data_IF_339081995802
#
_entry.id   IF_339081995802
#
_cell.length_a   1.000
_cell.length_b   1.000
_cell.length_c   1.000
_cell.angle_alpha   90.00
_cell.angle_beta   90.00
_cell.angle_gamma   90.00
#
_symmetry.space_group_name_H-M   'P 1'
#
loop_
_entity.id
_entity.type
_entity.pdbx_description
1 polymer ?
#
# COMPACT_ATOMS: atom_id res chain seq x y z
N UNK A 1 17.65 10.04 7.54
CA UNK A 1 16.54 9.01 7.62
C UNK A 1 15.97 9.12 6.67
N UNK A 2 15.35 7.87 5.85
CA UNK A 2 14.42 8.02 4.95
C UNK A 2 13.41 7.37 4.92
N UNK A 3 11.80 7.60 4.52
CA UNK A 3 10.94 7.35 4.57
C UNK A 3 10.44 5.81 3.39
N UNK A 4 10.32 5.61 3.90
CA UNK A 4 9.27 4.14 2.54
C UNK A 4 8.21 4.23 3.31
N UNK A 5 7.31 4.29 2.36
CA UNK A 5 5.83 4.34 2.30
C UNK A 5 5.28 3.19 1.64
N UNK A 6 4.36 2.40 2.52
CA UNK A 6 4.04 1.13 2.15
C UNK A 6 2.19 1.06 2.25
N UNK A 7 1.74 0.82 1.45
CA UNK A 7 0.10 0.71 1.61
C UNK A 7 -0.42 -0.51 1.18
N UNK A 8 -1.54 -0.66 1.63
CA UNK A 8 -2.65 -1.88 1.36
C UNK A 8 -3.75 -1.55 1.41
N UNK A 9 -4.74 -2.02 1.23
CA UNK A 9 -6.22 -1.44 0.96
C UNK A 9 -7.23 -2.57 1.97
N UNK A 10 -8.76 -1.61 2.08
CA UNK A 10 -9.26 -1.85 3.00
C UNK A 10 -9.87 -3.01 2.72
N UNK A 11 -10.89 -3.92 3.77
CA UNK A 11 -11.49 -5.21 3.37
C UNK A 11 -12.82 -4.47 2.00
N UNK A 12 -12.81 -5.46 0.92
CA UNK A 12 -13.90 -5.18 0.25
C UNK A 12 -14.85 -6.32 -0.03
N UNK A 13 -15.90 -6.38 -1.00
CA UNK A 13 -16.43 -7.76 -1.24
C UNK A 13 -17.55 -8.03 -0.53
N UNK A 14 -17.38 -7.58 0.93
CA UNK A 14 -18.05 -8.19 1.70
C UNK A 14 -17.41 -9.31 2.81
N UNK A 15 -15.46 -8.85 2.69
CA UNK A 15 -15.05 -9.27 3.39
C UNK A 15 -14.54 -8.64 4.53
N UNK A 16 -14.24 -9.13 6.02
CA UNK A 16 -13.90 -8.27 6.95
C UNK A 16 -12.12 -8.05 7.40
N UNK A 17 -11.70 -8.37 6.49
CA UNK A 17 -10.12 -8.45 6.54
C UNK A 17 -9.20 -8.16 4.95
N UNK A 18 -8.47 -7.72 4.83
CA UNK A 18 -7.54 -7.55 3.64
C UNK A 18 -6.45 -7.93 3.78
N UNK A 19 -5.80 -8.98 3.33
CA UNK A 19 -4.32 -9.79 3.33
C UNK A 19 -3.45 -8.66 3.35
N UNK A 20 -3.48 -7.25 2.21
CA UNK A 20 -2.71 -6.96 2.07
C UNK A 20 -2.48 -5.52 2.86
N UNK A 21 -3.56 -5.55 3.64
CA UNK A 21 -3.42 -4.49 4.81
C UNK A 21 -2.75 -4.92 6.26
N UNK A 22 -3.55 -6.46 6.36
CA UNK A 22 -2.75 -7.22 7.21
C UNK A 22 -1.45 -7.05 7.42
N UNK A 23 -1.02 -7.47 6.59
CA UNK A 23 0.58 -7.51 5.94
C UNK A 23 1.10 -6.00 6.54
N UNK A 24 0.82 -5.41 5.68
CA UNK A 24 1.86 -3.96 5.98
C UNK A 24 1.45 -3.18 7.22
N UNK A 25 0.36 -3.40 7.75
CA UNK A 25 0.35 -2.75 9.27
C UNK A 25 1.38 -3.21 10.13
N UNK A 26 2.06 -4.58 9.89
CA UNK A 26 2.95 -4.65 10.99
C UNK A 26 4.70 -4.55 10.43
N UNK A 27 4.67 -3.74 9.82
CA UNK A 27 5.42 -3.55 9.37
C UNK A 27 5.31 -1.83 9.72
N UNK A 28 4.55 -1.31 10.03
CA UNK A 28 4.27 0.45 10.44
C UNK A 28 5.37 0.48 11.57
N UNK A 29 6.00 2.40 11.45
CA UNK A 29 7.17 2.26 12.23
C UNK A 29 8.22 1.53 12.38
N UNK A 30 8.66 0.30 11.74
CA UNK A 30 9.89 -0.13 11.68
C UNK A 30 10.96 0.47 10.69
N UNK A 31 12.22 0.40 11.37
CA UNK A 31 13.55 0.92 10.91
C UNK A 31 14.13 -0.70 10.39
N UNK A 32 14.70 -0.40 8.47
CA UNK A 32 15.09 -1.62 8.42
C UNK A 32 16.48 -0.50 7.73
N UNK A 33 17.81 -0.26 8.64
CA UNK A 33 19.04 0.11 8.29
C UNK A 33 18.83 1.30 8.05
N UNK A 34 18.33 2.69 7.54
CA UNK A 34 18.47 4.06 7.50
C UNK A 34 17.30 4.31 7.26
N UNK A 35 15.89 3.36 7.00
CA UNK A 35 14.98 3.37 6.35
C UNK A 35 13.75 3.69 7.58
N UNK A 36 12.76 4.32 7.58
CA UNK A 36 11.36 4.33 8.73
C UNK A 36 10.28 3.63 7.99
N UNK A 37 9.86 2.67 7.62
CA UNK A 37 8.34 2.43 7.28
C UNK A 37 7.55 3.03 7.86
N UNK A 38 6.37 3.42 7.12
CA UNK A 38 5.08 4.31 7.17
C UNK A 38 3.76 3.24 6.34
N UNK A 39 3.03 2.79 7.07
CA UNK A 39 1.62 1.72 6.33
C UNK A 39 0.72 3.43 6.21
N UNK A 40 0.21 3.39 5.33
CA UNK A 40 -1.24 3.90 5.59
C UNK A 40 -1.72 2.67 4.28
N UNK A 41 -3.19 2.97 5.37
CA UNK A 41 -4.37 2.09 4.50
C UNK A 41 -5.45 2.72 3.43
N UNK A 42 -5.33 2.51 2.13
CA UNK A 42 -6.12 3.28 1.39
C UNK A 42 -7.54 2.33 1.42
N UNK A 43 -8.70 3.32 0.61
CA UNK A 43 -10.45 2.72 0.77
C UNK A 43 -10.59 1.92 -1.11
N UNK A 44 -10.96 1.10 -0.64
CA UNK A 44 -11.22 0.36 -1.96
C UNK A 44 -12.11 0.68 -3.10
N UNK A 45 -11.89 2.10 -2.75
CA UNK A 45 -12.99 2.95 -4.05
C UNK A 45 -11.59 3.73 -5.14
N UNK A 46 -12.12 3.52 -6.22
CA UNK A 46 -11.38 4.60 -7.32
C UNK A 46 -11.71 5.99 -7.06
N UNK A 47 -10.88 6.55 -7.26
CA UNK A 47 -10.47 7.59 -7.30
C UNK A 47 -9.97 8.11 -5.58
N UNK A 48 -10.71 7.87 -4.90
CA UNK A 48 -10.42 8.08 -3.50
C UNK A 48 -9.51 7.85 -2.98
N UNK A 49 -8.75 6.34 -3.70
CA UNK A 49 -7.53 5.58 -3.05
C UNK A 49 -6.41 6.74 -3.36
N UNK A 50 -6.53 7.12 -4.74
CA UNK A 50 -5.28 8.24 -4.91
C UNK A 50 -5.45 9.12 -4.78
N UNK A 51 -6.70 10.13 -4.07
CA UNK A 51 -6.41 11.38 -3.24
C UNK A 51 -5.84 10.72 -1.84
N UNK A 52 -6.15 9.68 -1.00
CA UNK A 52 -5.48 9.42 -0.05
C UNK A 52 -4.09 9.27 -0.22
N UNK A 53 -3.36 8.53 -0.95
CA UNK A 53 -2.01 8.26 -1.73
C UNK A 53 -1.60 9.18 -1.97
N UNK A 54 -2.14 10.15 -2.58
CA UNK A 54 -1.29 11.31 -3.00
C UNK A 54 -1.38 12.33 -1.76
N UNK A 55 -2.38 12.42 -0.94
CA UNK A 55 -1.91 13.18 0.01
C UNK A 55 -0.77 12.39 1.32
N UNK A 56 -1.48 11.39 1.52
CA UNK A 56 0.01 10.84 1.88
C UNK A 56 1.68 10.82 1.37
N UNK A 57 1.72 10.54 0.41
CA UNK A 57 2.94 11.09 -0.49
C UNK A 57 4.04 12.41 0.00
N UNK A 58 2.71 13.41 -0.13
CA UNK A 58 2.68 15.09 0.51
C UNK A 58 3.27 15.32 1.23
N UNK A 59 2.12 14.25 2.39
CA UNK A 59 2.72 14.60 3.60
C UNK A 59 3.84 14.24 4.55
N UNK A 60 4.64 12.95 3.59
CA UNK A 60 5.70 12.02 3.82
C UNK A 60 7.19 12.47 3.35
N UNK A 61 6.90 12.78 1.76
CA UNK A 61 7.78 12.87 1.09
C UNK A 61 8.80 11.75 0.54
N UNK A 62 7.72 10.67 0.64
CA UNK A 62 8.98 9.47 0.61
C UNK A 62 9.99 8.96 -0.65
N UNK A 63 10.67 8.25 -0.05
CA UNK A 63 11.84 8.19 -1.20
C UNK A 63 11.54 6.95 -1.99
N UNK A 64 10.41 6.16 -1.49
CA UNK A 64 10.16 4.87 -2.51
C UNK A 64 8.63 4.90 -1.41
N UNK A 65 7.84 4.28 -2.42
CA UNK A 65 6.25 3.53 -2.72
C UNK A 65 6.33 2.37 -2.71
N UNK A 66 5.59 1.44 -2.03
CA UNK A 66 5.38 0.16 -2.65
C UNK A 66 3.93 0.07 -1.85
N UNK A 67 2.88 -0.28 -2.88
CA UNK A 67 1.63 0.00 -3.14
C UNK A 67 1.00 -1.76 -3.19
N UNK A 68 0.40 -2.31 -2.13
CA UNK A 68 0.74 -3.73 -1.94
C UNK A 68 -0.95 -4.24 -1.72
N UNK A 69 -1.53 -4.93 -2.96
CA UNK A 69 -2.95 -5.04 -3.49
C UNK A 69 -3.04 -7.04 -3.25
N UNK A 70 -4.03 -7.50 -3.17
CA UNK A 70 -4.19 -8.43 -2.91
C UNK A 70 -5.25 -9.17 -4.46
N UNK A 71 -4.40 -10.36 -5.45
CA UNK A 71 -4.65 -10.67 -6.38
C UNK A 71 -5.17 -12.39 -5.94
N UNK A 72 -6.84 -12.56 -5.64
CA UNK A 72 -7.30 -13.74 -5.81
C UNK A 72 -6.80 -15.02 -7.23
N UNK A 73 -6.63 -16.01 -6.44
CA UNK A 73 -6.35 -16.96 -7.03
C UNK A 73 -5.08 -17.23 -7.77
N UNK A 74 -4.08 -16.38 -7.49
CA UNK A 74 -2.39 -16.49 -7.65
C UNK A 74 -2.06 -17.20 -5.88
N UNK A 75 -0.78 -17.69 -6.51
CA UNK A 75 0.03 -18.82 -5.88
C UNK A 75 1.20 -18.34 -5.28
N UNK A 76 1.43 -17.05 -5.67
CA UNK A 76 2.79 -16.05 -5.39
C UNK A 76 2.35 -15.03 -5.29
N UNK A 77 3.55 -14.18 -4.48
CA UNK A 77 4.03 -12.72 -4.70
C UNK A 77 4.66 -12.79 -5.89
N UNK A 78 4.10 -11.84 -6.39
CA UNK A 78 4.44 -11.30 -7.97
C UNK A 78 4.09 -9.40 -7.55
N UNK A 79 5.39 -8.97 -8.09
CA UNK A 79 6.03 -7.91 -8.80
C UNK A 79 5.59 -7.45 -10.45
N UNK A 80 4.49 -6.67 -10.47
CA UNK A 80 4.10 -5.94 -11.32
C UNK A 80 5.03 -5.32 -12.12
N UNK A 81 4.99 -4.86 -13.38
CA UNK A 81 5.85 -4.92 -14.14
C UNK A 81 5.71 -3.38 -14.53
N UNK A 82 4.45 -2.80 -14.72
CA UNK A 82 3.90 -1.77 -15.53
C UNK A 82 2.32 -1.66 -14.90
N UNK A 83 1.92 -0.51 -14.66
CA UNK A 83 0.58 -0.16 -14.57
C UNK A 83 -0.25 0.21 -15.89
N UNK A 84 -1.51 -0.70 -16.27
CA UNK A 84 -2.31 -0.17 -17.26
C UNK A 84 -3.56 0.93 -16.74
N UNK A 85 -3.38 1.93 -17.92
CA UNK A 85 -3.93 3.33 -17.86
C UNK A 85 -5.61 3.38 -17.81
N UNK A 86 -6.18 1.68 -18.03
CA UNK A 86 -7.56 1.90 -18.59
C UNK A 86 -8.04 2.05 -17.13
N UNK A 87 -8.84 2.68 -17.30
CA UNK A 87 -9.58 3.27 -16.00
C UNK A 87 -8.96 3.98 -14.77
#
# INVERSE_FOLDING_TARGET
MQTVLITGFEPFGGETVNPSWEVVKLLDGTIIDDCRVVARQLPCVFGESLEVLNAAIDALQPSVVLAIGQAGGRVDVTVERGGDQRR
#
